data_IF_440335169160
#
_entry.id   IF_440335169160
#
_cell.length_a   1.000
_cell.length_b   1.000
_cell.length_c   1.000
_cell.angle_alpha   90.00
_cell.angle_beta   90.00
_cell.angle_gamma   90.00
#
_symmetry.space_group_name_H-M   'P 1'
#
loop_
_entity.id
_entity.type
_entity.pdbx_description
1 polymer ?
#
# COMPACT_ATOMS: atom_id res chain seq x y z
N UNK A 1 7.80 -20.15 -12.70
CA UNK A 1 7.86 -19.34 -12.11
C UNK A 1 8.95 -20.07 -10.65
N UNK A 2 10.12 -19.57 -10.18
CA UNK A 2 10.71 -20.41 -9.24
C UNK A 2 9.98 -19.73 -8.04
N UNK A 3 10.71 -20.22 -6.76
CA UNK A 3 10.64 -19.89 -5.12
C UNK A 3 10.99 -18.74 -5.39
N UNK A 4 11.95 -18.52 -5.45
CA UNK A 4 12.68 -17.02 -5.56
C UNK A 4 11.88 -15.49 -5.68
N UNK A 5 11.82 -16.01 -7.36
CA UNK A 5 10.72 -15.30 -7.73
C UNK A 5 9.13 -14.88 -6.28
N UNK A 6 8.74 -15.83 -6.59
CA UNK A 6 7.42 -16.13 -5.83
C UNK A 6 7.80 -15.43 -4.42
N UNK A 7 9.03 -15.49 -3.78
CA UNK A 7 9.52 -14.75 -2.27
C UNK A 7 9.44 -13.18 -2.28
N UNK A 8 9.73 -13.05 -3.73
CA UNK A 8 10.00 -11.64 -4.19
C UNK A 8 9.20 -10.64 -4.47
N UNK A 9 7.74 -11.32 -4.49
CA UNK A 9 6.46 -10.53 -5.11
C UNK A 9 5.53 -11.01 -3.62
N UNK A 10 6.04 -11.91 -2.79
CA UNK A 10 5.09 -11.69 -1.20
C UNK A 10 5.89 -10.99 -0.61
N UNK A 11 7.13 -10.68 -0.86
CA UNK A 11 7.88 -9.40 0.06
C UNK A 11 7.52 -8.20 -0.30
N UNK A 12 7.28 -7.72 -1.92
CA UNK A 12 6.98 -6.92 -2.43
C UNK A 12 5.46 -6.14 -1.77
N UNK A 13 4.44 -7.62 -1.14
CA UNK A 13 3.73 -6.89 -1.14
C UNK A 13 3.73 -6.72 0.34
N UNK A 14 4.22 -7.79 1.15
CA UNK A 14 4.07 -7.01 2.31
C UNK A 14 4.84 -5.55 2.56
N UNK A 15 5.96 -5.22 2.00
CA UNK A 15 6.29 -3.96 1.99
C UNK A 15 4.93 -3.33 1.41
N UNK A 16 4.79 -3.06 0.66
CA UNK A 16 3.60 -2.37 0.16
C UNK A 16 2.53 -1.98 1.31
N UNK A 17 2.07 -2.88 1.69
CA UNK A 17 1.34 -2.82 2.92
C UNK A 17 1.90 -2.31 4.29
N UNK A 18 2.99 -2.56 4.64
CA UNK A 18 3.59 -1.78 5.82
C UNK A 18 3.36 -0.32 5.80
N UNK A 19 4.03 0.00 4.10
CA UNK A 19 3.84 1.15 3.50
C UNK A 19 2.41 1.71 4.11
N UNK A 20 1.55 1.06 3.36
CA UNK A 20 0.15 2.46 2.87
C UNK A 20 -0.36 2.00 4.81
N UNK A 21 0.27 0.83 5.52
CA UNK A 21 -0.25 1.37 6.95
C UNK A 21 0.14 2.65 7.57
N UNK A 22 1.45 2.93 7.57
CA UNK A 22 1.94 3.78 7.80
C UNK A 22 1.61 4.98 6.91
N UNK A 23 1.15 5.17 6.00
CA UNK A 23 -0.03 5.99 5.30
C UNK A 23 -1.27 6.71 6.20
N UNK A 24 -1.84 5.26 6.06
CA UNK A 24 -3.35 5.63 7.11
C UNK A 24 -2.99 6.31 8.31
N UNK A 25 -1.79 5.70 9.50
CA UNK A 25 -1.48 6.49 10.92
C UNK A 25 -1.12 7.54 10.47
N UNK A 26 -0.54 8.16 9.60
CA UNK A 26 0.36 9.56 9.30
C UNK A 26 -1.31 10.10 9.02
N UNK A 27 -2.12 10.07 8.48
CA UNK A 27 -3.32 10.84 8.00
C UNK A 27 -4.02 11.07 8.99
N UNK A 28 -4.03 9.75 10.21
CA UNK A 28 -5.07 9.43 10.96
C UNK A 28 -4.61 10.96 12.53
N UNK A 29 -3.09 10.71 11.94
CA UNK A 29 -2.40 11.63 12.98
C UNK A 29 -2.41 12.89 12.62
N UNK A 30 -3.04 13.47 11.57
CA UNK A 30 -2.79 14.71 11.33
C UNK A 30 -4.50 15.07 11.21
N UNK A 31 -5.69 13.98 10.89
CA UNK A 31 -6.70 14.79 11.51
C UNK A 31 -6.71 15.51 12.96
N UNK A 32 -7.16 16.47 12.94
CA UNK A 32 -6.96 17.49 14.08
C UNK A 32 -8.06 18.15 14.71
N UNK A 33 -8.33 18.83 15.88
CA UNK A 33 -9.68 19.58 15.75
C UNK A 33 -9.10 21.22 15.41
N UNK A 34 -7.61 21.75 14.89
CA UNK A 34 -7.16 22.43 13.83
C UNK A 34 -7.90 22.62 12.98
N UNK A 35 -8.23 23.68 12.83
CA UNK A 35 -9.29 24.25 11.54
C UNK A 35 -8.75 25.33 10.50
N UNK A 36 -6.98 25.65 10.76
CA UNK A 36 -6.25 26.14 10.34
C UNK A 36 -6.25 25.50 8.63
N UNK A 37 -6.24 26.52 7.85
CA UNK A 37 -5.55 25.88 6.09
C UNK A 37 -4.50 24.95 6.52
N UNK A 38 -3.30 25.19 7.25
CA UNK A 38 -2.25 25.01 6.88
C UNK A 38 -2.75 23.29 7.30
N UNK A 39 -3.10 23.40 8.69
CA UNK A 39 -3.74 21.81 9.15
C UNK A 39 -4.53 20.87 8.06
N UNK A 40 -5.85 21.67 7.38
CA UNK A 40 -6.02 20.98 5.78
C UNK A 40 -5.54 20.45 5.20
N UNK A 41 -4.39 21.73 4.45
CA UNK A 41 -3.90 21.20 3.28
C UNK A 41 -2.77 20.07 4.10
N UNK A 42 -2.25 19.91 4.81
CA UNK A 42 -1.40 18.77 5.27
C UNK A 42 -2.48 17.70 5.46
N UNK A 43 -3.18 17.53 6.09
CA UNK A 43 -4.26 16.44 6.07
C UNK A 43 -4.57 16.08 4.53
N UNK A 44 -5.04 17.20 3.80
CA UNK A 44 -5.29 16.67 2.50
C UNK A 44 -4.18 15.89 1.69
N UNK A 45 -2.34 16.52 2.01
CA UNK A 45 -1.81 15.20 1.32
C UNK A 45 -1.52 14.01 1.61
N UNK A 46 -1.86 14.32 3.20
CA UNK A 46 -1.74 12.77 4.11
C UNK A 46 -2.61 11.64 3.40
N UNK A 47 -3.91 12.52 2.82
CA UNK A 47 -4.84 11.22 2.19
C UNK A 47 -4.48 10.80 0.74
N UNK A 48 -3.96 12.08 0.28
CA UNK A 48 -3.39 11.48 -1.41
C UNK A 48 -2.36 10.70 -1.03
N UNK A 49 -1.19 10.70 -0.35
CA UNK A 49 -0.24 9.81 -0.21
C UNK A 49 -0.82 8.71 0.47
N UNK A 50 -1.97 8.49 1.22
CA UNK A 50 -2.82 6.85 1.89
C UNK A 50 -3.32 6.65 0.56
N UNK A 51 -3.77 7.06 -0.71
CA UNK A 51 -4.67 6.65 -1.73
C UNK A 51 -3.26 5.83 -2.82
N UNK A 52 -2.28 6.98 -2.90
CA UNK A 52 -1.17 6.19 -3.69
C UNK A 52 -0.55 4.96 -3.43
N UNK A 53 -0.33 4.80 -1.67
CA UNK A 53 0.15 4.14 -0.89
C UNK A 53 -1.09 2.27 -1.15
N UNK A 54 -2.33 2.74 -1.22
CA UNK A 54 -3.08 1.91 -1.43
C UNK A 54 -3.10 0.95 -2.94
N UNK A 55 -2.80 2.14 -3.47
CA UNK A 55 -3.00 1.96 -4.83
C UNK A 55 -1.60 0.74 -5.42
N UNK A 56 -0.51 0.90 -4.91
CA UNK A 56 0.74 0.25 -4.73
C UNK A 56 0.59 -0.87 -4.46
N UNK A 57 -0.17 -1.04 -2.90
CA UNK A 57 -0.14 -2.58 -2.68
C UNK A 57 -1.26 -3.17 -3.04
N UNK A 58 -2.05 -2.73 -3.56
CA UNK A 58 -3.69 -3.07 -4.47
C UNK A 58 -2.50 -3.81 -5.86
N UNK A 59 -2.17 -3.60 -6.47
CA UNK A 59 -0.67 -3.51 -7.80
C UNK A 59 0.10 -5.21 -7.39
N UNK A 60 0.82 -4.74 -5.93
CA UNK A 60 1.74 -5.29 -5.76
C UNK A 60 1.02 -7.01 -5.47
N UNK A 61 -0.42 -6.69 -4.64
CA UNK A 61 -0.90 -7.88 -4.47
C UNK A 61 -1.81 -8.97 -5.74
N UNK A 62 -1.70 -8.41 -6.85
CA UNK A 62 -1.99 -8.61 -8.05
C UNK A 62 -1.32 -9.71 -8.90
N UNK A 63 -0.02 -8.72 -8.82
CA UNK A 63 0.95 -9.35 -9.25
C UNK A 63 1.50 -10.69 -8.40
N UNK A 64 1.37 -10.73 -6.85
CA UNK A 64 1.30 -11.96 -6.15
C UNK A 64 0.29 -12.84 -6.39
N UNK A 65 -0.99 -12.63 -6.12
CA UNK A 65 -1.90 -13.72 -6.67
C UNK A 65 -2.13 -14.16 -8.11
N UNK A 66 -1.67 -13.18 -9.25
CA UNK A 66 -1.13 -13.60 -10.58
C UNK A 66 -0.09 -15.09 -10.45
N UNK A 67 0.53 -14.75 -10.05
CA UNK A 67 1.84 -15.83 -9.75
C UNK A 67 1.62 -16.85 -9.12
N UNK A 68 1.11 -16.60 -8.16
CA UNK A 68 0.54 -17.65 -7.33
C UNK A 68 -0.40 -19.01 -7.97
N UNK A 69 -1.36 -17.96 -8.91
CA UNK A 69 -2.42 -18.89 -9.65
C UNK A 69 -1.65 -19.86 -10.81
N UNK A 70 -0.80 -19.07 -11.39
CA UNK A 70 0.35 -19.54 -12.44
C UNK A 70 1.05 -20.41 -11.98
N UNK A 71 1.48 -20.40 -10.77
CA UNK A 71 2.70 -21.75 -9.68
C UNK A 71 1.37 -23.09 -9.61
N UNK A 72 0.28 -22.66 -9.14
CA UNK A 72 -0.71 -23.64 -8.35
C UNK A 72 -1.22 -24.04 -9.39
N UNK A 73 -2.27 -23.68 -10.59
CA UNK A 73 -2.91 -23.97 -11.38
C UNK A 73 -2.80 -23.90 -12.72
N UNK A 74 -1.60 -23.26 -13.32
CA UNK A 74 -0.93 -23.39 -14.57
C UNK A 74 -1.83 -22.19 -15.56
N UNK A 75 -2.60 -21.56 -15.08
CA UNK A 75 -2.70 -19.82 -15.74
C UNK A 75 -2.16 -19.19 -16.45
#
# INVERSE_FOLDING_TARGET
MDNAELDKLRFNYKAAVERWMAAIRNEENLATPDHSMRAVEDWDHAGFAEEDARNVAKAAKQEYVAALRQVLFNF
#
